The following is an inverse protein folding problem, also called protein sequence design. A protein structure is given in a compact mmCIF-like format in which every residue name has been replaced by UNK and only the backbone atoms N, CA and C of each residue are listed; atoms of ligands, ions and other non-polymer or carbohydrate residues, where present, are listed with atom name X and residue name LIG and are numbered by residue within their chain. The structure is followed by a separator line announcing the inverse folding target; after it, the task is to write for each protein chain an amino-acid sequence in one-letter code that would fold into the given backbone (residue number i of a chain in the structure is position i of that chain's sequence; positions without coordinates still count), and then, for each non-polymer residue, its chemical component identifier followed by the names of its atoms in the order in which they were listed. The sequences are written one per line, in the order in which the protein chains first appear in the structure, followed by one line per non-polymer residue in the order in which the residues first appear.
data_IF_915166338347
#
_entry.id   IF_915166338347
#
_cell.length_a   1.000
_cell.length_b   1.000
_cell.length_c   1.000
_cell.angle_alpha   90.00
_cell.angle_beta   90.00
_cell.angle_gamma   90.00
#
_symmetry.space_group_name_H-M   'P 1'
#
loop_
_entity.id
_entity.type
_entity.pdbx_description
1 polymer ?
#
# COMPACT_ATOMS: atom_id res chain seq x y z
N UNK A 1 14.10 7.62 -5.35
CA UNK A 1 12.94 6.65 -4.69
C UNK A 1 11.46 7.58 -5.49
N UNK A 2 11.26 9.09 -4.28
CA UNK A 2 10.40 9.92 -4.91
C UNK A 2 10.05 9.84 -5.92
N UNK A 3 10.84 10.09 -7.05
CA UNK A 3 11.01 10.22 -8.65
C UNK A 3 10.40 9.26 -9.05
N UNK A 4 10.70 7.78 -9.07
CA UNK A 4 10.40 6.43 -9.31
C UNK A 4 8.32 6.43 -8.85
N UNK A 5 8.12 6.99 -7.14
CA UNK A 5 6.65 7.09 -6.94
C UNK A 5 6.26 7.91 -7.78
N UNK A 6 6.18 9.04 -8.11
CA UNK A 6 5.66 10.27 -8.81
C UNK A 6 4.97 9.85 -10.39
N UNK A 7 6.40 9.31 -10.93
CA UNK A 7 5.80 8.46 -12.59
C UNK A 7 4.96 7.74 -12.69
N UNK A 8 4.82 6.73 -11.53
CA UNK A 8 3.61 5.57 -11.49
C UNK A 8 2.72 6.32 -11.14
N UNK A 9 2.20 7.03 -10.77
CA UNK A 9 1.00 7.42 -10.26
C UNK A 9 -0.06 8.24 -10.93
N UNK A 10 1.16 9.07 -11.63
CA UNK A 10 0.60 10.00 -13.33
C UNK A 10 0.58 9.16 -14.28
N UNK A 11 1.59 7.93 -14.58
CA UNK A 11 0.84 7.06 -15.51
C UNK A 11 -0.34 6.17 -15.16
N UNK A 12 -0.31 5.71 -14.03
CA UNK A 12 -2.05 5.18 -13.15
C UNK A 12 -3.13 5.97 -13.41
N UNK A 13 -2.75 7.29 -13.30
CA UNK A 13 -4.11 8.08 -13.22
C UNK A 13 -4.30 8.74 -14.78
N UNK A 14 -3.31 8.42 -15.72
CA UNK A 14 -3.48 9.22 -16.91
C UNK A 14 -4.83 8.45 -17.78
N UNK A 15 -5.01 6.64 -17.55
CA UNK A 15 -5.73 5.87 -17.82
C UNK A 15 -6.06 4.67 -17.33
N UNK A 16 -7.20 5.24 -16.23
CA UNK A 16 -7.66 4.13 -15.37
C UNK A 16 -8.35 2.79 -15.96
N UNK A 17 -8.92 3.17 -17.31
CA UNK A 17 -9.13 1.85 -18.21
C UNK A 17 -8.15 1.36 -18.64
N UNK A 18 -7.21 2.06 -19.37
CA UNK A 18 -6.66 1.24 -20.88
C UNK A 18 -5.54 -0.06 -20.45
N UNK A 19 -4.54 0.74 -19.34
CA UNK A 19 -3.31 -0.03 -19.85
C UNK A 19 -2.91 -0.97 -18.54
N UNK A 20 -3.70 -1.27 -18.05
CA UNK A 20 -4.06 -2.27 -17.05
C UNK A 20 -5.38 -3.16 -16.88
N UNK A 21 -6.22 -2.50 -17.39
CA UNK A 21 -7.36 -3.68 -17.76
C UNK A 21 -7.30 -3.98 -18.96
N UNK A 22 -6.47 -3.56 -19.63
CA UNK A 22 -6.20 -4.04 -21.20
C UNK A 22 -5.02 -4.90 -20.48
N UNK A 23 -3.76 -4.93 -19.90
CA UNK A 23 -3.09 -5.82 -19.02
C UNK A 23 -3.30 -6.99 -18.82
N UNK A 24 -4.27 -6.52 -17.75
CA UNK A 24 -4.81 -7.57 -16.49
C UNK A 24 -6.17 -8.22 -17.34
N UNK A 25 -6.46 -7.55 -18.58
CA UNK A 25 -8.32 -8.74 -19.01
C UNK A 25 -7.35 -9.31 -19.98
N UNK A 26 -6.24 -8.75 -20.83
CA UNK A 26 -5.79 -9.49 -22.32
C UNK A 26 -5.16 -10.38 -21.90
N UNK A 27 -3.93 -10.01 -20.75
CA UNK A 27 -3.32 -11.06 -20.44
C UNK A 27 -4.05 -12.04 -19.21
N UNK A 28 -4.57 -12.22 -18.47
CA UNK A 28 -5.18 -13.00 -17.69
C UNK A 28 -6.33 -13.79 -18.94
N UNK A 29 -6.31 -13.43 -20.06
CA UNK A 29 -7.49 -14.67 -21.16
C UNK A 29 -6.02 -14.64 -21.69
N UNK A 30 -4.95 -14.50 -22.33
CA UNK A 30 -4.15 -14.69 -23.06
C UNK A 30 -3.06 -16.04 -21.96
N UNK A 31 -3.20 -15.89 -21.01
CA UNK A 31 -2.55 -17.07 -20.31
C UNK A 31 -2.75 -17.55 -19.40
N UNK A 32 -3.28 -18.78 -19.69
CA UNK A 32 -4.06 -19.66 -18.41
C UNK A 32 -3.62 -19.52 -17.26
N UNK A 33 -2.29 -18.85 -17.01
CA UNK A 33 -1.58 -19.44 -16.05
C UNK A 33 -0.96 -18.05 -15.12
N UNK A 34 -1.98 -17.14 -15.23
CA UNK A 34 -1.58 -15.60 -15.08
C UNK A 34 -1.29 -15.74 -12.93
N UNK A 35 -2.32 -15.91 -12.69
CA UNK A 35 -2.16 -16.60 -11.14
C UNK A 35 -1.06 -16.87 -10.39
N UNK A 36 -0.64 -18.07 -11.54
CA UNK A 36 0.90 -18.99 -11.32
C UNK A 36 1.32 -17.92 -11.37
N UNK A 37 1.90 -17.06 -12.31
CA UNK A 37 2.56 -16.07 -12.95
C UNK A 37 2.77 -15.05 -11.80
N UNK A 38 1.61 -14.62 -11.18
CA UNK A 38 2.06 -13.78 -9.46
C UNK A 38 2.32 -14.44 -8.75
N UNK A 39 2.32 -15.32 -8.11
CA UNK A 39 2.42 -15.74 -7.04
C UNK A 39 4.13 -16.30 -7.39
N UNK A 40 4.56 -16.71 -8.20
CA UNK A 40 6.21 -16.78 -9.01
C UNK A 40 7.03 -15.63 -8.67
N UNK A 41 6.21 -14.47 -9.00
CA UNK A 41 6.62 -12.88 -9.01
C UNK A 41 7.00 -12.71 -7.12
N UNK A 42 5.43 -13.25 -6.66
CA UNK A 42 5.74 -13.20 -4.99
C UNK A 42 7.00 -13.64 -4.53
N UNK A 43 7.00 -14.80 -4.67
CA UNK A 43 8.04 -15.93 -4.28
C UNK A 43 8.98 -15.00 -4.49
N UNK A 44 9.77 -14.71 -5.70
CA UNK A 44 10.84 -14.05 -6.23
C UNK A 44 10.96 -13.02 -5.38
N UNK A 45 10.13 -11.65 -4.87
CA UNK A 45 10.13 -10.76 -4.23
C UNK A 45 10.83 -11.28 -3.36
N UNK A 46 9.78 -11.75 -2.41
CA UNK A 46 10.17 -12.37 -1.00
C UNK A 46 11.90 -13.17 -0.61
N UNK A 47 11.77 -13.96 -1.75
CA UNK A 47 13.54 -14.80 -1.77
C UNK A 47 14.12 -13.43 -2.11
N UNK A 48 14.49 -12.71 -2.43
CA UNK A 48 14.97 -11.17 -2.65
C UNK A 48 14.76 -10.56 -1.72
N UNK A 49 14.16 -10.20 -1.04
CA UNK A 49 13.96 -9.51 0.55
C UNK A 49 15.15 -10.50 1.75
N UNK A 50 14.80 -11.72 1.36
CA UNK A 50 15.30 -12.84 2.45
C UNK A 50 16.63 -12.65 2.27
N UNK A 51 17.21 -12.52 0.87
CA UNK A 51 18.59 -12.35 0.59
C UNK A 51 19.41 -10.93 1.34
N UNK A 52 18.47 -9.88 0.87
CA UNK A 52 18.98 -8.56 1.33
C UNK A 52 18.91 -8.47 2.86
N UNK A 53 17.93 -9.43 3.55
CA UNK A 53 18.09 -9.02 5.07
C UNK A 53 19.08 -10.17 5.52
N UNK A 54 19.82 -10.81 5.08
CA UNK A 54 20.61 -11.72 4.99
C UNK A 54 22.06 -10.81 5.23
N UNK A 55 22.16 -10.18 3.89
CA UNK A 55 23.29 -8.72 3.68
C UNK A 55 23.28 -8.23 4.97
N UNK A 56 21.69 -7.77 5.49
CA UNK A 56 21.92 -6.40 6.51
C UNK A 56 21.58 -7.02 7.72
N UNK A 57 21.85 -7.76 8.63
CA UNK A 57 21.15 -8.63 9.72
C UNK A 57 21.32 -7.27 10.87
N UNK A 58 21.76 -5.86 10.99
CA UNK A 58 21.57 -5.07 11.71
C UNK A 58 20.05 -4.03 11.83
N UNK A 59 19.31 -4.16 10.56
CA UNK A 59 18.45 -3.80 10.00
C UNK A 59 16.74 -3.85 9.72
N UNK A 60 16.08 -3.29 10.52
CA UNK A 60 14.33 -3.50 10.52
C UNK A 60 13.91 -2.99 9.43
N UNK A 61 13.27 -3.31 8.53
CA UNK A 61 12.54 -3.39 7.50
C UNK A 61 11.06 -2.57 7.41
N UNK A 62 10.62 -1.59 6.52
CA UNK A 62 9.39 -1.81 5.97
C UNK A 62 9.22 -1.87 4.60
N UNK A 63 8.43 -2.09 4.50
CA UNK A 63 7.75 -2.68 2.46
C UNK A 63 6.69 -1.61 2.52
N UNK A 64 7.03 -1.42 1.38
CA UNK A 64 5.42 -0.98 0.53
C UNK A 64 5.65 -1.39 -0.85
N UNK A 65 4.45 -1.57 -0.73
CA UNK A 65 3.52 -2.30 -2.18
C UNK A 65 2.54 -1.55 -2.88
N UNK A 66 1.52 -2.43 -3.54
CA UNK A 66 0.27 -1.95 -4.39
C UNK A 66 -0.83 -3.50 -4.13
N UNK A 67 -1.80 -3.05 -4.02
CA UNK A 67 -2.34 -4.25 -4.69
C UNK A 67 -2.65 -4.98 -6.07
N UNK A 68 -2.16 -3.97 -6.69
CA UNK A 68 -2.26 -4.42 -8.37
C UNK A 68 -0.99 -5.83 -8.91
N UNK A 69 -0.67 -5.89 -7.98
CA UNK A 69 0.84 -7.36 -8.05
C UNK A 69 0.55 -7.98 -7.58
N UNK A 70 1.46 -8.82 -6.98
CA UNK A 70 1.88 -9.84 -6.10
C UNK A 70 2.93 -9.22 -5.06
N UNK A 71 2.36 -7.74 -4.56
CA UNK A 71 2.98 -7.15 -3.39
C UNK A 71 2.58 -7.66 -2.11
N UNK A 72 0.83 -7.77 -2.27
CA UNK A 72 0.35 -8.44 -0.86
C UNK A 72 1.16 -10.05 -0.72
N UNK A 73 1.17 -10.78 -1.60
CA UNK A 73 1.92 -12.17 -1.33
C UNK A 73 3.37 -11.57 -0.39
N UNK A 74 3.95 -10.95 -1.16
CA UNK A 74 5.37 -10.65 -0.63
C UNK A 74 5.23 -10.06 1.20
N UNK A 75 4.00 -9.18 1.18
CA UNK A 75 3.69 -8.80 2.54
C UNK A 75 3.54 -9.77 3.21
N UNK A 76 2.62 -10.23 2.73
CA UNK A 76 2.09 -11.72 3.71
C UNK A 76 3.12 -12.51 3.92
N UNK A 77 4.32 -12.58 3.01
CA UNK A 77 5.42 -13.68 3.36
C UNK A 77 6.26 -12.92 4.40
N UNK A 78 6.56 -11.77 4.58
CA UNK A 78 7.24 -11.06 5.35
C UNK A 78 6.91 -11.04 6.69
N UNK A 79 5.29 -11.02 6.62
CA UNK A 79 5.25 -10.78 8.43
C UNK A 79 4.91 -12.23 8.83
N UNK A 80 5.04 -13.32 8.44
CA UNK A 80 4.47 -14.75 8.72
C UNK A 80 5.63 -15.45 8.75
N UNK A 81 6.96 -15.11 8.04
CA UNK A 81 8.12 -15.65 8.13
C UNK A 81 8.80 -16.21 9.74
N UNK A 82 9.14 -17.02 9.82
CA UNK A 82 9.50 -17.17 11.15
C UNK A 82 11.05 -16.90 11.67
N UNK A 83 11.84 -16.49 10.52
CA UNK A 83 13.11 -16.02 10.89
C UNK A 83 13.08 -14.71 10.96
N UNK A 84 12.04 -14.17 10.12
CA UNK A 84 12.09 -12.81 9.27
C UNK A 84 11.46 -11.88 9.90
N UNK A 85 10.00 -12.09 10.39
CA UNK A 85 9.16 -11.64 10.66
C UNK A 85 9.08 -10.35 12.00
N UNK A 86 10.31 -10.72 12.62
CA UNK A 86 10.40 -9.67 13.50
C UNK A 86 11.78 -9.09 13.34
N UNK A 87 11.81 -8.93 12.08
CA UNK A 87 12.65 -7.56 11.78
C UNK A 87 11.94 -6.97 10.56
N UNK A 88 10.67 -6.80 10.57
CA UNK A 88 10.10 -6.49 9.86
C UNK A 88 8.85 -5.48 10.77
N UNK A 89 9.59 -4.44 10.76
CA UNK A 89 8.34 -3.63 11.33
C UNK A 89 7.00 -3.11 10.72
N UNK A 90 6.93 -2.79 9.70
CA UNK A 90 5.42 -3.05 9.00
C UNK A 90 6.03 -3.47 7.64
N UNK A 91 4.19 -3.68 6.95
CA UNK A 91 4.52 -3.88 5.37
C UNK A 91 2.76 -2.69 5.06
N UNK A 92 2.95 -2.16 4.39
CA UNK A 92 2.16 -1.02 3.14
C UNK A 92 1.79 -1.40 2.41
N UNK A 93 0.61 -2.00 1.76
CA UNK A 93 -0.19 -2.14 0.93
C UNK A 93 -0.84 -0.79 0.16
N UNK A 94 -1.00 -0.49 -0.65
CA UNK A 94 -1.71 0.75 -1.28
C UNK A 94 -2.35 -0.11 -2.60
N UNK A 95 -3.85 0.30 -1.65
CA UNK A 95 -5.50 -0.35 -2.31
C UNK A 95 -5.42 0.52 -3.67
N UNK A 96 -5.44 0.17 -5.07
CA UNK A 96 -5.33 0.74 -6.16
C UNK A 96 -7.13 0.60 -6.10
N UNK A 97 -7.65 -0.38 -5.99
CA UNK A 97 -8.85 -0.75 -6.45
C UNK A 97 -9.97 -0.11 -6.09
N UNK A 98 -10.80 0.51 -6.92
CA UNK A 98 -12.32 0.88 -6.56
C UNK A 98 -12.85 -0.07 -6.57
N UNK A 99 -13.09 -1.47 -6.82
CA UNK A 99 -13.95 -2.29 -7.35
C UNK A 99 -12.93 -3.76 -6.91
N UNK A 100 -13.32 -5.03 -7.12
CA UNK A 100 -12.91 -6.37 -6.73
C UNK A 100 -11.88 -6.80 -7.79
N UNK A 101 -12.60 -6.70 -8.96
CA UNK A 101 -11.85 -6.68 -10.54
C UNK A 101 -10.70 -6.19 -10.38
N UNK A 102 -10.23 -4.43 -10.04
CA UNK A 102 -9.17 -4.41 -9.90
C UNK A 102 -8.00 -4.71 -9.02
N UNK A 103 -8.27 -5.93 -8.18
CA UNK A 103 -7.50 -6.05 -7.17
C UNK A 103 -6.96 -7.18 -7.57
N UNK A 104 -5.41 -7.61 -7.46
CA UNK A 104 -4.53 -8.72 -7.52
C UNK A 104 -5.59 -10.30 -7.16
N UNK A 105 -5.37 -11.51 -7.26
CA UNK A 105 -6.31 -12.49 -6.39
C UNK A 105 -5.04 -12.43 -5.05
N UNK A 106 -3.49 -12.33 -5.08
CA UNK A 106 -2.97 -11.96 -4.16
C UNK A 106 -3.51 -11.11 -3.13
N UNK A 107 -3.63 -10.20 -3.56
CA UNK A 107 -4.35 -9.19 -2.16
C UNK A 107 -5.44 -9.40 -2.05
N UNK A 108 -6.34 -9.97 -2.82
CA UNK A 108 -7.88 -10.32 -2.19
C UNK A 108 -7.60 -11.66 -1.13
N UNK A 109 -7.01 -12.41 -1.78
CA UNK A 109 -6.27 -13.68 -0.74
C UNK A 109 -5.82 -13.51 0.91
N UNK A 110 -5.31 -12.20 0.71
CA UNK A 110 -4.42 -11.33 1.71
C UNK A 110 -5.56 -11.94 3.19
N UNK A 111 -5.27 -12.85 4.11
CA UNK A 111 -5.74 -12.79 5.51
C UNK A 111 -6.23 -11.66 6.18
N UNK A 112 -7.51 -11.47 6.87
CA UNK A 112 -8.22 -10.51 7.13
C UNK A 112 -7.64 -9.65 8.61
N UNK A 113 -7.21 -10.84 9.13
CA UNK A 113 -6.73 -11.00 10.67
C UNK A 113 -4.63 -10.44 10.36
N UNK A 114 -3.85 -10.57 9.26
CA UNK A 114 -3.03 -9.76 8.76
C UNK A 114 -3.08 -8.36 8.68
N UNK A 115 -4.63 -8.09 8.61
CA UNK A 115 -4.78 -6.34 8.11
C UNK A 115 -4.65 -5.37 9.19
N UNK A 116 -4.17 -4.19 9.36
CA UNK A 116 -3.79 -3.54 10.64
C UNK A 116 -5.42 -2.71 9.74
N UNK A 117 -6.59 -2.54 11.12
CA UNK A 117 -7.07 -1.72 10.62
C UNK A 117 -7.21 -0.54 12.02
N UNK A 118 -8.22 0.97 11.87
CA UNK A 118 -8.16 1.73 12.71
C UNK A 118 -8.68 1.20 14.29
N UNK A 119 -9.74 -0.34 14.31
CA UNK A 119 -10.24 -0.39 15.23
C UNK A 119 -9.54 -1.50 15.87
N UNK A 120 -8.09 -2.01 15.27
CA UNK A 120 -7.40 -3.25 15.75
C UNK A 120 -6.47 -2.11 17.37
N UNK A 121 -6.31 -2.61 18.47
CA UNK A 121 -5.21 -2.32 18.86
C UNK A 121 -4.04 -2.42 18.50
N UNK A 122 -2.90 -1.84 19.28
CA UNK A 122 -1.56 -1.57 18.37
C UNK A 122 -1.15 -2.82 18.77
N UNK A 123 -0.82 -4.10 17.79
CA UNK A 123 -0.35 -4.88 17.64
C UNK A 123 1.25 -5.31 18.12
N UNK A 124 1.23 -6.17 18.56
CA UNK A 124 2.70 -6.78 19.36
C UNK A 124 3.62 -7.48 17.83
N UNK A 125 2.58 -7.76 17.09
CA UNK A 125 2.92 -9.03 15.84
C UNK A 125 2.82 -7.79 14.53
N UNK A 126 4.15 -7.71 13.89
CA UNK A 126 3.82 -7.10 12.36
C UNK A 126 2.63 -7.87 11.88
N UNK A 127 2.39 -6.90 11.05
CA UNK A 127 0.84 -6.75 10.56
C UNK A 127 1.27 -6.16 8.42
N UNK A 128 -0.06 -6.17 7.88
CA UNK A 128 -0.30 -5.75 6.63
C UNK A 128 -1.25 -4.19 6.85
N UNK A 129 -0.32 -3.21 6.51
CA UNK A 129 -1.40 -1.73 6.58
C UNK A 129 -2.06 -2.15 5.32
N UNK A 130 -3.25 -2.24 5.11
CA UNK A 130 -3.98 -1.22 3.47
C UNK A 130 -4.32 -0.14 3.40
N UNK A 131 -4.22 0.35 2.65
CA UNK A 131 -4.40 1.94 2.29
C UNK A 131 -4.57 2.60 1.17
N UNK A 132 -5.33 3.39 1.34
CA UNK A 132 -6.56 4.10 0.32
C UNK A 132 -5.49 5.69 -0.27
N UNK A 133 -4.90 6.15 0.29
CA UNK A 133 -3.70 7.53 0.32
C UNK A 133 -2.94 7.49 1.00
N UNK A 134 -1.94 8.41 1.05
CA UNK A 134 -0.79 8.28 2.28
C UNK A 134 -1.06 9.12 3.10
N UNK A 135 -1.68 9.95 3.50
CA UNK A 135 -2.82 10.18 4.48
C UNK A 135 -3.42 9.07 5.57
N UNK A 136 -4.06 8.18 4.80
CA UNK A 136 -4.56 7.37 5.81
C UNK A 136 -3.48 6.42 6.01
N UNK A 137 -2.54 6.14 5.29
CA UNK A 137 -0.82 5.33 5.60
C UNK A 137 -0.51 5.43 6.35
N UNK A 138 -0.26 7.16 6.92
CA UNK A 138 0.66 7.54 8.21
C UNK A 138 -0.34 8.17 9.30
N UNK A 139 -1.12 7.98 9.31
CA UNK A 139 -2.75 8.31 10.45
C UNK A 139 -2.42 6.42 11.08
N UNK A 140 -2.47 5.41 10.03
CA UNK A 140 -2.29 4.09 10.83
C UNK A 140 -1.00 4.01 11.60
N UNK A 141 0.04 4.32 10.59
CA UNK A 141 1.46 4.53 11.01
C UNK A 141 1.38 4.66 12.49
N UNK A 142 1.30 6.07 12.70
CA UNK A 142 1.09 6.77 13.91
C UNK A 142 0.24 6.20 15.07
N UNK A 143 -1.02 5.22 14.49
CA UNK A 143 -1.96 5.03 15.92
C UNK A 143 -1.29 3.51 16.13
N UNK A 144 -0.36 2.78 14.89
CA UNK A 144 -0.13 1.06 15.82
C UNK A 144 1.20 1.52 15.51
N UNK A 145 1.96 2.44 14.84
CA UNK A 145 3.80 2.16 14.91
C UNK A 145 4.30 3.24 15.43
N UNK A 146 3.53 4.29 16.26
CA UNK A 146 4.03 5.60 17.66
C UNK A 146 5.15 6.37 16.89
N UNK A 147 6.62 5.79 17.14
CA UNK A 147 7.96 6.48 16.60
C UNK A 147 7.71 6.05 15.37
N UNK A 148 7.10 5.74 14.69
CA UNK A 148 7.67 5.26 12.74
C UNK A 148 7.18 6.81 12.05
N UNK A 149 6.01 7.47 12.52
CA UNK A 149 5.47 8.79 12.19
C UNK A 149 5.00 9.75 13.04
N UNK A 150 5.97 9.90 14.14
CA UNK A 150 5.55 11.47 14.68
C UNK A 150 4.66 12.38 14.32
N UNK A 151 4.12 13.21 14.92
CA UNK A 151 2.74 14.05 14.76
C UNK A 151 3.59 14.98 13.72
N UNK A 152 5.28 15.57 13.72
CA UNK A 152 5.00 16.34 12.82
C UNK A 152 5.47 15.90 11.62
N UNK A 153 5.81 14.63 11.73
CA UNK A 153 5.89 14.07 10.10
C UNK A 153 4.18 13.73 9.38
N UNK A 154 3.23 13.40 10.39
CA UNK A 154 1.80 13.04 10.26
C UNK A 154 1.50 14.71 9.79
N UNK A 155 1.45 15.56 9.88
CA UNK A 155 1.01 16.84 9.34
C UNK A 155 1.79 16.89 8.37
N UNK A 156 3.19 16.69 8.27
CA UNK A 156 3.93 17.46 7.11
C UNK A 156 2.83 16.44 5.40
N UNK A 157 2.98 14.88 5.99
CA UNK A 157 2.21 13.80 5.18
C UNK A 157 1.50 14.61 4.79
N UNK A 158 0.14 14.63 5.59
CA UNK A 158 -0.83 15.34 5.55
C UNK A 158 -1.32 16.31 4.48
N UNK A 159 -0.13 17.34 4.59
CA UNK A 159 -0.18 18.85 3.62
C UNK A 159 0.53 18.70 2.56
N UNK A 160 1.46 17.76 2.55
CA UNK A 160 1.97 17.41 1.27
C UNK A 160 0.99 16.60 0.36
N UNK A 161 0.38 15.76 0.54
CA UNK A 161 -0.55 15.20 0.30
C UNK A 161 -2.07 16.08 -0.52
N UNK A 162 -2.42 16.54 0.46
CA UNK A 162 -3.24 17.83 0.11
C UNK A 162 -3.03 18.65 -1.21
N UNK A 163 -1.63 19.28 -0.96
CA UNK A 163 -0.89 19.77 -1.76
C UNK A 163 -1.06 19.56 -2.95
N UNK A 164 -0.35 18.24 -2.88
CA UNK A 164 -0.40 17.26 -4.56
C UNK A 164 -1.86 16.83 -5.14
N UNK A 165 -2.89 16.75 -4.12
CA UNK A 165 -3.67 16.46 -4.81
C UNK A 165 -4.78 17.23 -5.27
N UNK A 166 -4.79 18.86 -5.15
CA UNK A 166 -4.59 20.21 -6.25
C UNK A 166 -4.50 20.03 -7.60
N UNK A 167 -3.13 19.77 -7.85
CA UNK A 167 -2.18 19.39 -8.80
C UNK A 167 -2.87 18.05 -9.59
N UNK A 168 -3.42 16.95 -10.04
CA UNK A 168 -4.07 16.34 -10.08
C UNK A 168 -5.21 16.31 -11.31
N UNK A 169 -4.66 15.77 -12.51
CA UNK A 169 -5.31 16.17 -13.75
C UNK A 169 -6.49 15.02 -13.96
N UNK A 170 -7.92 15.25 -13.29
CA UNK A 170 -8.65 14.45 -13.28
C UNK A 170 -9.50 14.39 -15.10
N UNK A 171 -9.92 12.80 -15.24
CA UNK A 171 -11.04 13.11 -16.58
C UNK A 171 -12.39 13.77 -16.29
N UNK A 172 -12.86 13.62 -15.03
CA UNK A 172 -14.19 14.06 -14.72
C UNK A 172 -14.06 14.06 -13.41
N UNK A 173 -15.70 15.10 -13.69
CA UNK A 173 -15.69 15.80 -12.29
C UNK A 173 -16.05 14.73 -10.98
N UNK A 174 -17.29 13.48 -11.15
CA UNK A 174 -17.09 12.66 -10.26
C UNK A 174 -15.68 11.65 -9.84
N UNK A 175 -15.03 11.49 -10.42
CA UNK A 175 -13.48 10.89 -9.98
C UNK A 175 -13.04 11.73 -8.97
N UNK A 176 -13.32 13.08 -9.22
CA UNK A 176 -12.59 14.61 -8.45
C UNK A 176 -12.62 14.38 -7.04
N UNK A 177 -14.43 14.67 -7.64
CA UNK A 177 -15.24 15.20 -6.46
C UNK A 177 -14.91 13.79 -4.82
N UNK A 178 -15.14 12.30 -5.46
CA UNK A 178 -14.49 11.22 -4.69
C UNK A 178 -13.71 11.38 -4.09
N UNK A 179 -12.29 11.59 -4.68
CA UNK A 179 -11.03 11.53 -4.35
C UNK A 179 -10.99 12.72 -3.41
N UNK A 180 -11.41 14.05 -3.54
CA UNK A 180 -10.94 14.66 -2.89
C UNK A 180 -12.06 14.41 -1.21
N UNK A 181 -13.02 14.16 -1.11
CA UNK A 181 -13.84 13.47 -0.27
C UNK A 181 -13.07 12.98 0.49
N UNK A 182 -13.11 11.42 0.16
CA UNK A 182 -11.47 10.13 0.76
C UNK A 182 -10.06 11.17 1.66
N UNK A 183 -9.90 12.32 0.72
CA UNK A 183 -8.62 12.99 0.90
C UNK A 183 -8.66 13.94 2.68
N UNK A 184 -10.28 14.59 1.98
CA UNK A 184 -10.39 15.40 3.45
C UNK A 184 -10.86 14.63 4.08
N UNK A 185 -11.73 13.71 4.53
CA UNK A 185 -11.83 12.34 5.84
C UNK A 185 -10.44 12.34 6.45
N UNK A 186 -9.49 11.74 5.83
CA UNK A 186 -8.33 11.20 6.56
C UNK A 186 -7.73 12.48 6.79
N UNK A 187 -7.68 13.46 6.24
CA UNK A 187 -6.96 14.69 6.62
C UNK A 187 -7.59 15.31 8.00
N UNK A 188 -9.46 14.91 8.36
CA UNK A 188 -9.79 15.63 9.51
C UNK A 188 -9.29 14.08 10.47
N UNK A 189 -8.78 13.21 10.13
CA UNK A 189 -8.50 11.86 11.43
C UNK A 189 -7.06 12.68 11.68
N UNK A 190 -6.30 12.74 10.75
CA UNK A 190 -5.13 13.36 10.75
C UNK A 190 -4.80 14.38 12.03
N UNK A 191 -5.89 15.48 11.42
CA UNK A 191 -5.80 16.40 12.72
C UNK A 191 -5.83 16.46 13.83
N UNK A 192 -7.31 15.27 14.15
CA UNK A 192 -7.94 14.98 15.71
C UNK A 192 -6.98 14.12 16.17
N UNK A 193 -5.84 13.01 15.67
CA UNK A 193 -4.54 13.18 16.35
C UNK A 193 -3.40 13.76 16.75
N UNK A 194 -3.38 15.09 15.75
CA UNK A 194 -2.64 15.81 16.16
C UNK A 194 -2.85 16.77 17.13
N UNK A 195 -4.09 16.95 17.90
CA UNK A 195 -4.58 17.63 18.75
C UNK A 195 -4.50 17.06 20.21
N UNK A 196 -4.09 15.97 20.18
CA UNK A 196 -3.90 14.89 21.49
C UNK A 196 -2.74 15.18 22.06
#
# INVERSE_FOLDING_TARGET
IETLARDRRVQARRNPGSLRAMVSGSLAEALPDFDSLEQKIGVVKFNNFKRYARVYPEYRFVFFGDSGQADALTAHRMVTDEELSTRVVATFIHDLGSDDDSRSPTFRALPQDLRITKAQAPRLAPGVIVFRNHIQAAVLANMHLGDLVPAPVLARVTRTALDELRSVPFSDSRSRDRLEAEYHEDAAEALTLLER
#
